data_IF_435882569742
#
_entry.id   IF_435882569742
#
_cell.length_a   1.000
_cell.length_b   1.000
_cell.length_c   1.000
_cell.angle_alpha   90.00
_cell.angle_beta   90.00
_cell.angle_gamma   90.00
#
_symmetry.space_group_name_H-M   'P 1'
#
loop_
_entity.id
_entity.type
_entity.pdbx_description
1 polymer ?
#
# COMPACT_ATOMS: atom_id res chain seq x y z
N UNK A 1 2.23 -3.88 20.81
CA UNK A 1 2.31 -2.41 20.28
C UNK A 1 1.17 -2.20 19.21
N UNK A 2 -0.11 -2.50 19.81
CA UNK A 2 -1.20 -2.46 19.35
C UNK A 2 -2.59 -1.85 20.07
N UNK A 3 -2.56 -0.39 19.40
CA UNK A 3 -3.28 0.50 19.69
C UNK A 3 -4.35 0.63 18.73
N UNK A 4 -4.30 -0.29 17.49
CA UNK A 4 -5.23 -0.45 16.98
C UNK A 4 -4.69 0.34 15.10
N UNK A 5 -3.71 1.32 15.19
CA UNK A 5 -3.28 2.34 14.18
C UNK A 5 -2.66 1.34 13.14
N UNK A 6 -1.81 0.50 13.86
CA UNK A 6 -0.59 -0.56 13.14
C UNK A 6 -1.42 -1.55 12.76
N UNK A 7 -2.84 -2.18 12.84
CA UNK A 7 -3.50 -3.13 12.95
C UNK A 7 -4.82 -2.33 11.64
N UNK A 8 -5.00 -1.08 11.55
CA UNK A 8 -5.85 -0.34 10.50
C UNK A 8 -4.83 -0.08 9.33
N UNK A 9 -3.58 -0.23 9.33
CA UNK A 9 -2.39 0.11 8.32
C UNK A 9 -2.47 -1.36 7.46
N UNK A 10 -2.04 -2.63 8.76
CA UNK A 10 -2.19 -4.00 7.87
C UNK A 10 -3.38 -4.24 7.40
N UNK A 11 -4.75 -4.16 7.84
CA UNK A 11 -5.45 -4.22 7.16
C UNK A 11 -5.66 -3.40 5.73
N UNK A 12 -5.69 -2.51 5.38
CA UNK A 12 -5.39 -1.88 4.85
C UNK A 12 -4.95 -2.26 3.56
N UNK A 13 -3.28 -2.87 3.98
CA UNK A 13 -2.33 -3.04 3.20
C UNK A 13 -2.69 -4.46 2.58
N UNK A 14 -3.22 -5.66 3.34
CA UNK A 14 -3.48 -7.02 2.79
C UNK A 14 -4.69 -6.89 1.76
N UNK A 15 -5.63 -5.86 1.99
CA UNK A 15 -6.78 -5.78 1.40
C UNK A 15 -6.05 -5.57 -0.23
N UNK A 16 -5.70 -5.06 -0.12
CA UNK A 16 -4.56 -4.01 -1.61
C UNK A 16 -3.70 -5.58 -1.82
N UNK A 17 -3.02 -6.12 -0.95
CA UNK A 17 -2.67 -7.62 -1.30
C UNK A 17 -3.26 -8.25 -2.33
N UNK A 18 -4.33 -9.00 -1.81
CA UNK A 18 -5.55 -10.18 -1.93
C UNK A 18 -6.07 -9.62 -3.36
N UNK A 19 -6.49 -7.84 -3.23
CA UNK A 19 -6.71 -7.12 -4.84
C UNK A 19 -6.35 -7.79 -5.71
N UNK A 20 -4.48 -7.26 -5.56
CA UNK A 20 -3.75 -7.34 -6.47
C UNK A 20 -3.33 -8.80 -7.12
N UNK A 21 -3.48 -9.37 -6.11
CA UNK A 21 -2.90 -10.83 -6.50
C UNK A 21 -4.32 -11.76 -7.58
N UNK A 22 -5.79 -11.32 -6.98
CA UNK A 22 -6.92 -11.96 -7.91
C UNK A 22 -6.78 -11.49 -9.13
N UNK A 23 -6.95 -9.61 -9.16
CA UNK A 23 -6.26 -9.37 -10.52
C UNK A 23 -5.52 -10.34 -11.33
N UNK A 24 -4.25 -10.35 -10.85
CA UNK A 24 -3.33 -11.03 -11.62
C UNK A 24 -3.93 -12.51 -12.00
N UNK A 25 -4.56 -13.15 -10.90
CA UNK A 25 -4.73 -14.45 -11.57
C UNK A 25 -5.99 -14.53 -11.99
N UNK A 26 -6.59 -13.99 -12.52
CA UNK A 26 -7.20 -13.72 -13.74
C UNK A 26 -7.17 -13.09 -14.33
N UNK A 27 -6.57 -12.41 -14.87
CA UNK A 27 -5.45 -11.75 -16.29
C UNK A 27 -4.65 -13.08 -16.37
N UNK A 28 -3.85 -13.56 -15.76
CA UNK A 28 -3.42 -14.88 -15.92
C UNK A 28 -3.70 -15.79 -16.59
N UNK A 29 -4.94 -16.17 -16.02
CA UNK A 29 -6.25 -17.77 -16.59
C UNK A 29 -6.08 -16.85 -17.85
N UNK A 30 -6.90 -15.61 -18.48
CA UNK A 30 -6.94 -15.00 -19.95
C UNK A 30 -5.70 -14.81 -20.73
N UNK A 31 -4.50 -14.49 -20.32
CA UNK A 31 -3.24 -14.60 -20.82
C UNK A 31 -2.09 -15.56 -21.26
N UNK A 32 -2.81 -16.88 -20.07
CA UNK A 32 -1.42 -17.62 -19.97
C UNK A 32 -0.15 -17.20 -19.76
N UNK A 33 0.09 -16.19 -18.90
CA UNK A 33 1.21 -16.15 -17.99
C UNK A 33 1.65 -16.60 -16.87
N UNK A 34 2.55 -16.10 -16.66
CA UNK A 34 2.76 -16.84 -15.30
C UNK A 34 2.70 -15.21 -13.96
N UNK A 35 2.10 -16.34 -12.50
CA UNK A 35 1.63 -15.23 -11.71
C UNK A 35 3.52 -14.60 -11.61
N UNK A 36 3.36 -12.90 -11.67
CA UNK A 36 4.30 -12.05 -11.34
C UNK A 36 4.47 -11.52 -9.62
N UNK A 37 5.68 -11.60 -9.37
CA UNK A 37 5.91 -11.63 -7.83
C UNK A 37 5.98 -10.47 -7.87
N UNK A 38 5.39 -9.90 -6.10
CA UNK A 38 4.99 -8.26 -6.08
C UNK A 38 6.72 -7.91 -5.54
N UNK A 39 6.95 -7.14 -6.07
CA UNK A 39 8.29 -6.10 -6.11
C UNK A 39 7.95 -5.29 -4.92
N UNK A 40 9.40 -4.98 -4.59
CA UNK A 40 9.42 -4.00 -3.38
C UNK A 40 8.94 -2.48 -3.66
N UNK A 41 8.48 -2.31 -4.79
CA UNK A 41 8.15 -0.71 -4.97
C UNK A 41 6.45 -1.16 -5.44
N UNK A 42 6.14 -1.89 -5.57
CA UNK A 42 4.77 -2.55 -5.40
C UNK A 42 4.32 -2.51 -4.03
N UNK A 43 5.25 -3.24 -2.99
CA UNK A 43 5.19 -2.77 -1.49
C UNK A 43 4.86 -1.37 -1.02
N UNK A 44 6.07 -0.62 -1.26
CA UNK A 44 6.05 0.87 -1.17
C UNK A 44 4.91 1.42 -1.58
N UNK A 45 4.37 1.62 -2.62
CA UNK A 45 3.22 2.13 -3.31
C UNK A 45 1.81 1.44 -2.56
N UNK A 46 2.01 0.46 -2.13
CA UNK A 46 0.37 -0.47 -1.64
C UNK A 46 0.57 0.43 0.01
N UNK A 47 1.92 0.22 0.70
CA UNK A 47 1.70 1.13 1.70
C UNK A 47 1.31 2.16 1.97
N UNK A 48 1.47 3.35 1.04
CA UNK A 48 1.24 4.72 0.56
C UNK A 48 -0.60 4.72 0.56
N UNK A 49 -1.13 3.95 -0.35
CA UNK A 49 -2.36 3.74 -0.63
C UNK A 49 -3.03 2.87 0.79
N UNK A 50 -2.78 2.27 1.58
CA UNK A 50 -3.43 1.60 3.12
C UNK A 50 -3.30 2.48 3.52
N UNK A 51 -2.38 3.67 3.84
CA UNK A 51 -2.00 4.92 4.75
C UNK A 51 -3.00 6.25 4.28
N UNK A 52 -3.22 5.98 3.51
CA UNK A 52 -3.94 7.19 2.61
C UNK A 52 -5.95 6.94 3.23
N UNK A 53 -6.06 5.54 3.26
CA UNK A 53 -7.25 4.92 3.98
C UNK A 53 -7.31 5.02 5.34
N UNK A 54 -6.74 4.92 5.94
CA UNK A 54 -6.04 5.03 7.12
C UNK A 54 -6.63 6.59 7.53
N UNK A 55 -8.34 6.68 7.85
CA UNK A 55 -8.71 7.93 8.36
C UNK A 55 -8.20 8.76 9.60
N UNK A 56 -8.39 10.11 9.50
CA UNK A 56 -8.30 10.78 11.04
C UNK A 56 -9.27 10.46 12.05
N UNK A 57 -10.60 10.01 11.70
CA UNK A 57 -11.09 9.12 12.57
C UNK A 57 -10.84 8.01 13.28
N UNK A 58 -10.31 7.12 11.98
CA UNK A 58 -9.50 5.37 12.33
C UNK A 58 -8.43 5.95 13.67
N UNK A 59 -7.55 6.88 13.71
CA UNK A 59 -6.26 6.78 14.04
C UNK A 59 -6.73 7.94 15.72
N UNK A 60 -8.35 8.93 15.69
CA UNK A 60 -8.69 9.28 17.19
C UNK A 60 -9.30 8.23 17.77
N UNK A 61 -9.92 7.13 17.47
CA UNK A 61 -10.48 6.18 17.95
C UNK A 61 -9.63 5.03 18.20
N UNK A 62 -8.39 4.91 18.08
CA UNK A 62 -7.24 3.74 18.01
C UNK A 62 -6.98 4.65 18.75
N UNK A 63 -6.46 5.72 19.71
CA UNK A 63 -6.10 6.60 21.24
C UNK A 63 -7.05 6.70 21.78
N UNK A 64 -7.98 6.86 21.40
CA UNK A 64 -9.53 6.29 22.26
C UNK A 64 -9.17 5.74 22.80
N UNK A 65 -9.32 4.22 22.37
CA UNK A 65 -8.89 3.04 22.86
C UNK A 65 -8.22 2.45 23.56
N UNK A 66 -6.74 3.37 23.34
CA UNK A 66 -5.50 3.78 24.27
C UNK A 66 -6.07 3.82 25.70
N UNK A 67 -7.06 4.77 26.01
CA UNK A 67 -7.57 5.49 27.12
C UNK A 67 -6.67 7.09 26.72
N UNK A 68 -6.28 7.43 25.88
CA UNK A 68 -6.22 8.53 25.44
C UNK A 68 -7.56 9.14 25.25
N UNK A 69 -8.28 10.15 26.22
CA UNK A 69 -9.73 10.61 25.97
C UNK A 69 -9.59 12.20 25.64
N UNK A 70 -8.73 12.48 25.79
CA UNK A 70 -8.99 14.61 25.29
C UNK A 70 -8.83 15.34 24.44
N UNK A 71 -8.59 13.64 22.90
CA UNK A 71 -8.16 14.06 21.61
C UNK A 71 -9.73 14.83 21.30
N UNK A 72 -10.25 15.53 21.08
CA UNK A 72 -11.33 16.59 20.74
C UNK A 72 -10.49 16.67 18.81
N UNK A 73 -11.65 16.41 17.76
CA UNK A 73 -12.03 17.00 17.38
C UNK A 73 -13.73 16.91 17.18
N UNK A 74 -14.39 17.96 17.73
CA UNK A 74 -15.78 17.92 18.01
C UNK A 74 -16.26 17.50 16.57
N UNK A 75 -17.88 16.31 17.15
CA UNK A 75 -18.50 15.54 16.43
C UNK A 75 -18.17 14.59 16.70
N UNK A 76 -19.04 13.28 17.44
CA UNK A 76 -18.63 12.24 17.28
C UNK A 76 -19.71 12.04 18.94
N UNK A 77 -20.61 12.54 19.40
CA UNK A 77 -21.58 12.04 20.66
C UNK A 77 -22.43 10.49 20.74
N UNK A 78 -22.66 10.01 19.40
CA UNK A 78 -23.22 8.68 19.54
C UNK A 78 -22.13 7.37 18.92
N UNK A 79 -21.18 6.97 19.44
CA UNK A 79 -19.99 6.22 18.47
C UNK A 79 -19.53 5.44 19.85
N UNK A 80 -20.27 5.34 20.67
CA UNK A 80 -19.65 4.28 22.01
C UNK A 80 -19.77 3.02 21.33
N UNK A 81 -18.98 1.73 21.76
CA UNK A 81 -18.93 0.71 21.00
C UNK A 81 -18.84 -0.20 19.71
N UNK A 82 -18.54 1.11 18.37
CA UNK A 82 -18.43 0.32 17.20
C UNK A 82 -16.78 -0.14 17.09
N UNK A 83 -16.83 -1.36 17.22
CA UNK A 83 -15.38 -2.37 17.39
C UNK A 83 -14.53 -1.71 15.91
N UNK A 84 -13.43 -2.04 16.28
CA UNK A 84 -12.16 -1.08 15.36
C UNK A 84 -12.28 -1.70 14.46
N UNK A 85 -12.78 -3.44 13.93
CA UNK A 85 -13.06 -3.84 13.08
C UNK A 85 -14.45 -3.65 11.74
N UNK A 86 -15.27 -2.93 12.49
CA UNK A 86 -16.34 -2.17 11.74
C UNK A 86 -16.24 -1.27 11.25
N UNK A 87 -15.25 -0.16 11.77
CA UNK A 87 -14.67 0.96 11.43
C UNK A 87 -13.99 0.99 9.93
N UNK A 88 -12.64 0.36 10.06
CA UNK A 88 -12.12 -0.27 8.85
C UNK A 88 -12.62 -0.98 8.03
N UNK A 89 -14.12 -1.36 8.11
CA UNK A 89 -14.64 -2.38 6.65
C UNK A 89 -15.66 -1.04 6.25
N UNK A 90 -15.86 0.29 7.00
CA UNK A 90 -16.73 1.28 6.26
C UNK A 90 -16.21 2.09 5.38
N UNK A 91 -14.81 1.86 5.08
CA UNK A 91 -14.03 2.98 4.67
C UNK A 91 -13.74 2.52 3.23
N UNK A 92 -14.29 0.99 2.84
CA UNK A 92 -13.81 0.60 1.75
C UNK A 92 -15.15 -0.07 0.51
N UNK A 93 -15.99 0.33 0.84
CA UNK A 93 -17.58 -0.26 -0.20
C UNK A 93 -16.88 -0.66 -1.65
N UNK A 94 -16.40 0.28 -2.10
CA UNK A 94 -15.80 0.02 -3.67
C UNK A 94 -14.54 -0.71 -3.86
N UNK A 95 -14.09 -1.26 -3.32
CA UNK A 95 -12.85 -2.47 -3.12
C UNK A 95 -13.89 -3.89 -2.37
N UNK A 96 -14.60 -3.69 -1.64
CA UNK A 96 -14.78 -4.51 -0.68
C UNK A 96 -16.23 -5.67 -2.35
N UNK A 97 -16.61 -4.47 -2.75
CA UNK A 97 -17.58 -4.93 -3.75
C UNK A 97 -16.74 -5.40 -4.94
N UNK A 98 -16.22 -5.06 -5.30
CA UNK A 98 -15.08 -5.50 -6.55
C UNK A 98 -14.40 -6.66 -6.17
N UNK A 99 -13.90 -6.71 -5.46
CA UNK A 99 -13.34 -8.20 -5.02
C UNK A 99 -14.04 -9.30 -4.37
N UNK A 100 -15.23 -9.01 -3.85
CA UNK A 100 -16.02 -9.93 -3.77
C UNK A 100 -16.39 -10.19 -5.51
N UNK A 101 -16.68 -9.76 -6.04
CA UNK A 101 -16.84 -10.31 -7.94
C UNK A 101 -16.10 -11.04 -8.40
N UNK A 102 -14.59 -10.62 -8.32
CA UNK A 102 -13.30 -11.01 -8.66
C UNK A 102 -12.75 -12.21 -7.91
N UNK A 103 -13.80 -12.53 -6.66
CA UNK A 103 -12.73 -13.90 -5.63
C UNK A 103 -14.24 -15.06 -6.28
N UNK A 104 -15.55 -14.52 -6.59
CA UNK A 104 -16.51 -15.40 -7.45
C UNK A 104 -16.45 -15.86 -9.15
N UNK A 105 -15.30 -15.06 -9.39
CA UNK A 105 -14.91 -15.45 -10.70
C UNK A 105 -14.22 -16.32 -10.94
N UNK A 106 -12.99 -15.78 -9.97
CA UNK A 106 -11.52 -17.28 -9.84
C UNK A 106 -12.34 -18.45 -8.76
N UNK A 107 -13.30 -18.57 -8.10
CA UNK A 107 -13.68 -19.40 -7.83
C UNK A 107 -14.72 -20.75 -8.88
N UNK A 108 -15.36 -19.74 -9.81
CA UNK A 108 -15.77 -20.43 -10.75
C UNK A 108 -14.63 -21.25 -11.85
N UNK A 109 -13.68 -20.12 -11.96
CA UNK A 109 -12.62 -20.99 -12.82
C UNK A 109 -11.46 -22.16 -12.39
N UNK A 110 -11.24 -22.16 -10.96
CA UNK A 110 -9.99 -22.44 -10.12
C UNK A 110 -10.27 -23.86 -9.50
N UNK A 111 -11.74 -24.18 -9.39
CA UNK A 111 -12.09 -25.37 -8.73
C UNK A 111 -11.73 -25.26 -6.77
N UNK A 112 -11.22 -24.13 -6.78
CA UNK A 112 -10.47 -24.57 -5.08
C UNK A 112 -11.52 -24.20 -4.30
N UNK A 113 -11.69 -24.98 -3.17
CA UNK A 113 -12.62 -25.23 -1.97
C UNK A 113 -12.12 -24.01 -0.81
N UNK A 114 -10.10 -24.32 -0.84
CA UNK A 114 -9.90 -23.12 0.68
C UNK A 114 -10.12 -22.06 0.73
N UNK A 115 -10.90 -21.65 1.79
CA UNK A 115 -11.25 -20.52 2.56
C UNK A 115 -10.05 -19.76 3.65
N UNK A 116 -9.70 -18.82 3.64
CA UNK A 116 -9.04 -18.50 4.80
C UNK A 116 -9.63 -17.28 5.24
N UNK A 117 -9.77 -17.02 6.22
CA UNK A 117 -10.79 -15.91 7.22
C UNK A 117 -10.09 -14.50 7.13
N UNK A 118 -10.65 -13.71 6.55
CA UNK A 118 -9.62 -11.95 6.40
C UNK A 118 -8.96 -11.73 7.85
N UNK A 119 -9.65 -12.09 9.38
CA UNK A 119 -9.05 -12.36 10.81
C UNK A 119 -7.89 -12.63 10.44
N UNK A 120 -8.19 -14.09 9.83
CA UNK A 120 -6.65 -15.07 9.86
C UNK A 120 -5.69 -14.38 9.06
N UNK A 121 -6.08 -14.03 7.83
CA UNK A 121 -4.68 -13.49 7.12
C UNK A 121 -4.24 -12.28 7.42
N UNK A 122 -5.28 -11.40 7.83
CA UNK A 122 -4.51 -10.23 8.86
C UNK A 122 -3.39 -10.52 10.15
N UNK A 123 -3.91 -11.39 10.85
CA UNK A 123 -2.70 -11.90 11.96
C UNK A 123 -1.79 -13.15 11.51
N UNK A 124 -1.42 -12.91 10.48
CA UNK A 124 -0.24 -14.31 10.43
C UNK A 124 0.98 -13.72 10.60
N UNK A 125 1.31 -12.17 10.39
CA UNK A 125 2.30 -11.85 11.29
C UNK A 125 2.46 -11.31 12.62
N UNK A 126 1.44 -12.02 13.79
CA UNK A 126 1.44 -11.56 14.97
C UNK A 126 2.44 -12.18 15.83
N UNK A 127 2.81 -12.74 15.34
CA UNK A 127 3.89 -13.87 15.93
C UNK A 127 5.35 -13.58 16.02
N UNK A 128 5.72 -12.62 14.41
CA UNK A 128 6.85 -12.25 14.44
C UNK A 128 7.05 -10.94 14.98
N UNK A 129 8.26 -11.22 15.81
CA UNK A 129 9.10 -10.19 16.67
C UNK A 129 9.66 -8.65 15.23
N UNK A 130 8.60 -7.45 15.86
CA UNK A 130 8.62 -6.74 15.49
C UNK A 130 10.35 -5.90 15.59
N UNK A 131 10.79 -6.28 16.96
CA UNK A 131 11.70 -6.01 17.91
C UNK A 131 12.24 -6.32 18.44
N UNK A 132 13.56 -6.49 19.32
CA UNK A 132 13.88 -7.19 19.74
C UNK A 132 13.80 -5.94 21.23
N UNK A 133 13.34 -6.65 22.25
CA UNK A 133 13.04 -6.17 23.79
C UNK A 133 14.41 -5.75 23.94
N UNK A 134 14.82 -4.28 23.72
CA UNK A 134 15.61 -3.30 24.27
C UNK A 134 15.07 -3.52 26.06
N UNK A 135 16.45 -3.87 26.45
CA UNK A 135 16.61 -4.17 28.18
C UNK A 135 16.20 -2.42 28.74
N UNK A 136 15.89 -2.59 29.98
CA UNK A 136 15.82 -1.41 30.46
C UNK A 136 17.57 -0.67 31.08
N UNK A 137 18.46 -1.63 30.56
CA UNK A 137 19.91 -1.40 30.63
C UNK A 137 20.23 -1.20 29.07
N UNK A 138 19.70 -1.86 28.33
CA UNK A 138 19.86 -1.02 26.82
C UNK A 138 19.88 -0.48 26.47
N UNK A 139 18.52 0.44 26.79
CA UNK A 139 17.68 1.55 26.64
C UNK A 139 18.80 2.87 27.21
N UNK A 140 19.04 2.62 28.53
CA UNK A 140 19.67 3.62 29.17
C UNK A 140 21.40 3.86 28.61
N UNK A 141 21.99 2.84 28.32
CA UNK A 141 23.08 2.58 27.55
C UNK A 141 23.07 3.37 26.27
N UNK A 142 21.97 3.24 24.99
CA UNK A 142 21.69 4.06 24.10
C UNK A 142 21.55 5.35 24.23
N UNK A 143 20.74 5.92 24.96
CA UNK A 143 20.94 6.87 25.62
C UNK A 143 21.97 7.78 26.43
N UNK A 144 22.97 6.90 26.88
CA UNK A 144 24.48 7.68 27.75
C UNK A 144 25.51 7.37 26.38
N UNK A 145 25.25 6.40 25.28
CA UNK A 145 26.39 6.57 24.05
C UNK A 145 25.63 7.35 22.69
N UNK A 146 24.41 7.78 22.56
CA UNK A 146 23.86 8.64 21.78
C UNK A 146 25.00 10.23 22.47
N UNK A 147 24.94 10.55 23.29
CA UNK A 147 26.30 11.86 23.72
C UNK A 147 27.35 12.17 23.00
N UNK A 148 27.79 10.67 22.92
CA UNK A 148 29.04 10.21 22.58
C UNK A 148 29.07 10.00 21.15
N UNK A 149 29.24 10.81 20.05
CA UNK A 149 29.53 10.34 18.43
C UNK A 149 30.69 9.23 19.09
N UNK A 150 30.83 7.68 18.54
CA UNK A 150 31.47 7.27 17.71
C UNK A 150 31.31 6.45 16.78
N UNK A 151 31.38 7.35 15.31
CA UNK A 151 31.20 6.13 13.90
C UNK A 151 31.62 4.22 14.40
N UNK A 152 30.79 3.58 14.39
CA UNK A 152 30.94 2.40 14.30
C UNK A 152 30.11 1.43 13.16
N UNK A 153 31.11 1.67 11.79
CA UNK A 153 30.91 1.01 10.71
C UNK A 153 30.28 -0.38 10.65
N UNK A 154 28.95 -0.29 11.06
CA UNK A 154 28.47 -1.80 10.77
C UNK A 154 28.50 -2.24 8.87
N UNK A 155 29.21 -3.16 9.14
CA UNK A 155 29.30 -4.25 7.61
C UNK A 155 28.27 -4.39 7.38
N UNK A 156 26.98 -3.96 6.81
CA UNK A 156 25.72 -5.12 6.51
C UNK A 156 26.23 -5.99 5.26
N UNK A 157 26.41 -6.92 6.16
CA UNK A 157 26.19 -7.99 4.34
C UNK A 157 24.79 -7.83 4.07
N UNK A 158 25.04 -7.20 2.67
CA UNK A 158 24.88 -6.70 1.49
C UNK A 158 24.06 -8.54 0.83
N UNK A 159 22.49 -8.58 0.80
CA UNK A 159 21.82 -8.91 0.15
C UNK A 159 21.66 -8.94 -1.16
N UNK A 160 21.71 -9.60 -2.07
CA UNK A 160 22.20 -9.02 -3.58
C UNK A 160 20.94 -8.35 -3.86
N UNK A 161 21.64 -7.06 -4.15
CA UNK A 161 20.76 -5.37 -4.24
C UNK A 161 19.88 -6.27 -5.65
N UNK A 162 18.23 -6.18 -5.72
CA UNK A 162 17.66 -6.35 -6.32
C UNK A 162 18.26 -5.30 -7.46
N UNK A 163 18.21 -5.55 -8.35
CA UNK A 163 18.72 -4.61 -9.50
C UNK A 163 17.64 -3.60 -10.29
N UNK A 164 17.16 -2.43 -9.67
CA UNK A 164 16.14 -1.57 -10.11
C UNK A 164 16.31 -1.36 -11.20
N UNK A 165 16.06 -1.25 -12.37
CA UNK A 165 16.35 -0.29 -13.38
C UNK A 165 14.86 0.16 -14.01
N UNK A 166 15.24 1.35 -13.97
CA UNK A 166 14.48 2.66 -13.75
C UNK A 166 13.45 2.58 -15.24
N UNK A 167 12.64 2.72 -15.05
CA UNK A 167 12.02 2.72 -16.88
C UNK A 167 12.18 3.61 -17.84
N UNK A 168 12.62 3.85 -19.12
CA UNK A 168 13.30 4.53 -19.46
C UNK A 168 12.52 5.96 -20.03
N UNK A 169 12.83 7.41 -20.05
CA UNK A 169 11.36 8.08 -20.56
C UNK A 169 10.57 8.05 -21.91
N UNK A 170 11.30 7.21 -22.85
CA UNK A 170 10.82 7.18 -24.22
C UNK A 170 9.71 5.69 -23.83
N UNK A 171 9.65 4.58 -22.66
CA UNK A 171 8.61 3.90 -22.34
C UNK A 171 7.59 4.35 -21.99
N UNK A 172 8.28 5.36 -20.56
CA UNK A 172 7.24 6.30 -20.34
C UNK A 172 6.27 7.00 -20.91
N UNK A 173 6.74 7.66 -21.84
CA UNK A 173 6.35 8.46 -23.17
C UNK A 173 5.16 7.11 -23.76
N UNK A 174 5.34 6.25 -24.08
CA UNK A 174 4.73 5.29 -25.19
C UNK A 174 3.82 5.02 -24.53
N UNK A 175 4.00 4.29 -22.86
CA UNK A 175 2.95 3.79 -21.90
C UNK A 175 1.59 5.15 -21.97
N UNK A 176 2.07 6.43 -21.68
CA UNK A 176 0.92 7.06 -21.74
C UNK A 176 0.51 7.48 -23.05
N UNK A 177 0.88 7.12 -24.30
CA UNK A 177 0.59 7.26 -25.32
C UNK A 177 -0.68 5.91 -25.16
N UNK A 178 -0.22 5.06 -25.34
CA UNK A 178 -1.13 3.77 -24.93
C UNK A 178 -2.38 4.01 -23.97
N UNK A 179 -1.83 5.07 -22.94
CA UNK A 179 -3.26 5.00 -21.93
C UNK A 179 -4.25 6.02 -22.41
N UNK A 180 -3.30 7.24 -23.09
CA UNK A 180 -4.65 8.01 -23.75
C UNK A 180 -5.03 7.69 -24.98
N UNK A 181 -5.03 6.42 -25.73
CA UNK A 181 -5.43 5.85 -26.62
C UNK A 181 -7.07 5.35 -26.19
N UNK A 182 -6.93 4.70 -24.76
CA UNK A 182 -7.42 3.27 -24.14
C UNK A 182 -8.64 4.74 -23.35
N UNK A 183 -7.78 5.43 -22.87
CA UNK A 183 -9.07 6.03 -22.35
C UNK A 183 -10.14 7.36 -23.45
N UNK A 184 -9.39 7.70 -24.57
CA UNK A 184 -10.32 8.16 -25.69
C UNK A 184 -11.08 7.47 -26.05
N UNK A 185 -11.20 6.22 -25.77
CA UNK A 185 -11.99 5.12 -26.47
C UNK A 185 -13.16 4.09 -25.36
N UNK A 186 -12.98 4.59 -24.14
CA UNK A 186 -13.60 3.99 -22.98
C UNK A 186 -14.66 5.31 -22.29
N UNK A 187 -15.74 5.08 -21.99
CA UNK A 187 -16.74 6.41 -21.70
C UNK A 187 -16.39 6.30 -20.16
N UNK A 188 -16.47 5.32 -18.94
CA UNK A 188 -15.84 5.66 -18.12
C UNK A 188 -14.94 6.86 -17.67
N UNK A 189 -14.51 7.11 -18.41
CA UNK A 189 -13.30 8.35 -18.03
C UNK A 189 -13.99 9.66 -18.74
N UNK A 190 -13.64 10.58 -17.35
CA UNK A 190 -13.80 11.98 -17.98
C UNK A 190 -13.11 13.07 -18.48
N UNK A 191 -13.52 13.95 -18.48
CA UNK A 191 -12.63 15.01 -19.46
C UNK A 191 -11.59 15.23 -18.36
N UNK A 192 -11.56 15.30 -16.96
CA UNK A 192 -10.58 15.45 -15.99
C UNK A 192 -9.53 14.71 -15.97
N UNK A 193 -9.81 12.83 -16.41
CA UNK A 193 -8.57 12.20 -16.53
C UNK A 193 -7.93 12.61 -17.77
N UNK A 194 -8.66 12.61 -19.18
CA UNK A 194 -7.63 13.22 -20.43
C UNK A 194 -6.95 14.68 -19.70
N UNK A 195 -7.20 15.56 -19.33
CA UNK A 195 -6.30 16.95 -19.01
C UNK A 195 -5.01 16.11 -17.89
N UNK A 196 -5.03 15.23 -17.18
CA UNK A 196 -4.08 14.92 -15.96
C UNK A 196 -3.37 14.11 -17.15
N UNK A 197 -3.69 13.01 -18.43
CA UNK A 197 -2.55 12.55 -18.66
C UNK A 197 -2.41 13.39 -19.44
N UNK A 198 -2.30 14.55 -20.10
CA UNK A 198 -2.11 15.49 -21.37
C UNK A 198 -1.13 16.15 -20.37
N UNK A 199 -1.30 16.43 -19.03
CA UNK A 199 -0.23 17.10 -18.26
C UNK A 199 0.75 16.46 -18.25
N UNK A 200 0.82 15.08 -17.45
CA UNK A 200 1.65 14.04 -17.36
C UNK A 200 2.98 13.89 -18.83
N UNK A 201 2.08 13.99 -19.75
CA UNK A 201 3.16 14.15 -20.86
C UNK A 201 3.83 14.97 -21.27
N UNK A 202 3.50 16.03 -21.02
CA UNK A 202 3.92 17.51 -21.80
C UNK A 202 4.85 17.46 -20.50
N UNK A 203 4.85 17.32 -18.89
CA UNK A 203 5.79 17.42 -18.15
C UNK A 203 7.21 15.99 -18.38
N UNK A 204 7.02 15.14 -19.19
CA UNK A 204 7.63 13.63 -19.59
C UNK A 204 8.25 14.38 -20.84
N UNK A 205 7.89 14.92 -21.32
CA UNK A 205 8.77 16.06 -22.69
C UNK A 205 9.32 16.59 -22.47
N UNK A 206 9.30 17.50 -21.35
CA UNK A 206 10.32 19.20 -20.73
C UNK A 206 11.33 17.86 -20.21
N UNK A 207 11.25 16.98 -19.73
CA UNK A 207 12.70 16.03 -18.89
C UNK A 207 13.17 15.55 -19.89
N UNK A 208 12.80 14.87 -20.96
CA UNK A 208 13.64 14.45 -22.03
C UNK A 208 14.48 15.76 -22.82
N UNK A 209 13.82 16.96 -23.03
CA UNK A 209 14.09 17.54 -23.98
C UNK A 209 15.04 18.83 -22.99
N UNK A 210 15.22 18.26 -21.77
CA UNK A 210 16.21 19.10 -20.70
C UNK A 210 17.13 18.40 -20.42
N UNK A 211 17.15 17.11 -20.68
CA UNK A 211 18.09 15.87 -20.65
C UNK A 211 19.16 16.16 -21.91
N UNK A 212 18.09 16.34 -22.98
CA UNK A 212 18.87 16.42 -24.20
C UNK A 212 19.81 17.20 -24.05
N UNK A 213 19.78 18.80 -23.98
CA UNK A 213 20.19 19.93 -23.92
C UNK A 213 21.51 20.19 -22.49
N UNK A 214 21.82 19.00 -21.89
CA UNK A 214 23.01 19.01 -21.26
C UNK A 214 23.66 18.09 -21.54
N UNK A 215 23.59 17.38 -22.44
CA UNK A 215 24.90 16.30 -23.11
C UNK A 215 25.02 17.39 -24.21
N UNK A 216 25.10 17.88 -24.94
CA UNK A 216 25.45 18.96 -25.94
C UNK A 216 26.75 20.26 -25.28
#
# INVERSE_FOLDING_TARGET
>A
MDQGVIKALKTQYRKLIVYKQVLQMIQNIENSKDTQSLSVLDAILMISEAWDKVTQTTIANCFRHAGFKDLSPSQAENDDDIPLARMIQSTDEDYNVALAELVAQLQRSTATEQRIEIEEFIGIDDSVAVCALATEEEILAEAESNNHNTDDENEDQQDPEEQFQPSTIFEALNAITVLQKFVAFNDQFNTDDTHTLRSMKRKMQKIFETRLKRTD
#
